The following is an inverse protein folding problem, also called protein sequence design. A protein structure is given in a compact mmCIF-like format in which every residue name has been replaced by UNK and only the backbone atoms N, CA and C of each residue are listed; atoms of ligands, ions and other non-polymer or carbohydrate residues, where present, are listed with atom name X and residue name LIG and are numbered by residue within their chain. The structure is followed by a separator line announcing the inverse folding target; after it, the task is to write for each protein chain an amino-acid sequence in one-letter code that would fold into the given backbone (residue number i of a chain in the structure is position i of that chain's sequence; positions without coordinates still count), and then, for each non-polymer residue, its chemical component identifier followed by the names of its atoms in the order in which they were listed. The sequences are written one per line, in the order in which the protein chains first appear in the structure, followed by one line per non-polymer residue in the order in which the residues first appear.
data_IF_691549162424
#
_entry.id   IF_691549162424
#
_cell.length_a   1.000
_cell.length_b   1.000
_cell.length_c   1.000
_cell.angle_alpha   90.00
_cell.angle_beta   90.00
_cell.angle_gamma   90.00
#
_symmetry.space_group_name_H-M   'P 1'
#
loop_
_entity.id
_entity.type
_entity.pdbx_description
1 polymer ?
#
# COMPACT_ATOMS: atom_id res chain seq x y z
N UNK A 1 46.40 49.26 -16.65
CA UNK A 1 45.32 48.73 -17.31
C UNK A 1 45.05 47.50 -16.30
N UNK A 2 43.51 47.28 -15.97
CA UNK A 2 43.21 46.18 -14.98
C UNK A 2 41.51 45.87 -15.56
N UNK A 3 41.24 44.96 -16.39
CA UNK A 3 39.89 45.05 -16.79
C UNK A 3 40.11 42.83 -16.42
N UNK A 4 39.64 42.61 -14.94
CA UNK A 4 39.01 41.72 -14.66
C UNK A 4 37.18 41.45 -15.31
N UNK A 5 36.81 40.62 -15.91
CA UNK A 5 35.57 40.30 -16.34
C UNK A 5 35.43 38.64 -16.31
N UNK A 6 35.25 38.16 -15.15
CA UNK A 6 34.65 37.21 -15.14
C UNK A 6 33.35 36.99 -14.80
N UNK A 7 32.27 37.08 -15.53
CA UNK A 7 31.26 36.15 -14.99
C UNK A 7 30.30 35.50 -16.86
N UNK A 8 30.96 34.16 -16.20
CA UNK A 8 30.19 33.15 -16.85
C UNK A 8 29.05 33.14 -16.32
N UNK A 9 28.19 33.28 -16.87
CA UNK A 9 27.01 33.14 -16.29
C UNK A 9 26.38 31.75 -16.47
N UNK A 10 26.49 30.75 -15.85
CA UNK A 10 26.18 28.91 -15.44
C UNK A 10 24.66 29.32 -15.96
N UNK A 11 24.78 28.94 -17.39
CA UNK A 11 23.32 28.61 -17.67
C UNK A 11 22.70 27.00 -17.51
N UNK A 12 22.39 26.85 -16.14
CA UNK A 12 21.91 25.72 -15.25
C UNK A 12 20.48 25.91 -15.24
N UNK A 13 19.65 24.59 -16.17
CA UNK A 13 18.46 24.11 -16.48
C UNK A 13 17.04 24.63 -15.72
N UNK A 14 16.45 25.38 -16.58
CA UNK A 14 14.84 25.27 -16.92
C UNK A 14 14.92 23.46 -17.23
N UNK A 15 15.10 23.09 -16.32
CA UNK A 15 14.46 21.15 -16.88
C UNK A 15 12.75 21.79 -16.40
N UNK A 16 11.94 21.31 -17.04
CA UNK A 16 10.69 21.20 -16.76
C UNK A 16 10.15 20.71 -15.52
N UNK A 17 9.37 20.65 -14.57
CA UNK A 17 8.58 20.49 -13.14
C UNK A 17 7.87 18.83 -14.39
N UNK A 18 8.59 18.01 -14.70
CA UNK A 18 8.19 16.30 -14.62
C UNK A 18 8.22 16.45 -13.45
N UNK A 19 6.50 16.48 -12.73
CA UNK A 19 6.89 15.82 -11.44
C UNK A 19 6.89 14.60 -11.00
N UNK A 20 8.20 14.01 -11.53
CA UNK A 20 8.61 12.31 -11.18
C UNK A 20 7.96 12.07 -9.65
N UNK A 21 6.30 11.72 -9.98
CA UNK A 21 5.52 11.04 -9.31
C UNK A 21 6.38 10.15 -8.14
N UNK A 22 6.56 9.15 -7.18
CA UNK A 22 7.43 8.24 -6.71
C UNK A 22 6.88 7.00 -7.55
N UNK A 23 7.58 7.01 -8.05
CA UNK A 23 7.48 5.88 -9.04
C UNK A 23 7.19 3.98 -8.34
N UNK A 24 7.65 4.16 -7.02
CA UNK A 24 7.99 3.07 -5.86
C UNK A 24 7.79 3.20 -5.06
N UNK A 25 7.66 2.32 -3.34
CA UNK A 25 8.21 2.73 -2.02
C UNK A 25 9.28 1.85 -1.80
N UNK A 26 9.87 3.53 -1.11
CA UNK A 26 11.36 3.42 -0.50
C UNK A 26 11.56 2.78 0.68
N UNK A 27 12.85 2.56 0.90
CA UNK A 27 13.34 3.05 2.36
C UNK A 27 13.49 4.11 2.84
N UNK A 28 13.30 5.30 2.27
CA UNK A 28 13.10 6.33 2.97
C UNK A 28 11.82 6.81 3.20
N UNK A 29 11.09 6.74 2.62
CA UNK A 29 9.85 6.84 3.05
C UNK A 29 9.49 5.67 4.10
N UNK A 30 9.55 4.31 4.02
CA UNK A 30 9.66 4.00 5.05
C UNK A 30 10.19 4.38 6.44
N UNK A 31 11.47 5.18 6.54
CA UNK A 31 11.83 5.48 8.07
C UNK A 31 10.07 6.04 8.34
N UNK A 32 9.67 6.81 7.54
CA UNK A 32 8.91 8.03 8.39
C UNK A 32 6.93 7.36 8.47
N UNK A 33 7.43 5.93 7.46
CA UNK A 33 5.86 5.23 7.56
C UNK A 33 5.93 4.12 8.54
N UNK A 34 7.27 3.76 8.72
CA UNK A 34 7.08 2.74 9.94
C UNK A 34 6.12 1.69 9.85
N UNK A 35 6.16 0.90 8.63
CA UNK A 35 5.31 -0.34 7.76
C UNK A 35 6.00 -1.63 8.30
N UNK A 36 5.70 -2.83 8.70
CA UNK A 36 6.14 -3.63 8.74
C UNK A 36 5.84 -3.91 7.49
N UNK A 37 6.61 -4.95 6.71
CA UNK A 37 6.27 -4.97 4.82
C UNK A 37 6.15 -6.92 4.35
N UNK A 38 5.28 -6.82 3.81
CA UNK A 38 4.78 -8.17 3.69
C UNK A 38 4.03 -8.28 1.98
N UNK A 39 4.12 -8.87 1.62
CA UNK A 39 3.96 -9.56 0.10
C UNK A 39 3.51 -10.46 -0.34
N UNK A 40 1.88 -10.44 -1.29
CA UNK A 40 1.84 -11.71 -1.34
C UNK A 40 2.67 -12.28 -2.91
N UNK A 41 2.24 -13.53 -3.27
CA UNK A 41 3.13 -14.17 -3.64
C UNK A 41 2.82 -13.78 -5.47
N UNK A 42 1.29 -13.30 -5.70
CA UNK A 42 1.61 -13.33 -7.55
C UNK A 42 -0.19 -12.17 -7.29
N UNK A 43 -0.33 -11.26 -8.40
CA UNK A 43 -1.69 -10.75 -8.71
C UNK A 43 -2.52 -11.47 -8.75
N UNK A 44 -2.52 -12.61 -9.15
CA UNK A 44 -4.17 -14.25 -9.60
C UNK A 44 -4.08 -14.24 -8.52
N UNK A 45 -2.99 -14.40 -7.28
CA UNK A 45 -3.63 -15.40 -6.27
C UNK A 45 -3.80 -14.09 -5.41
N UNK A 46 -3.63 -13.11 -5.31
CA UNK A 46 -4.37 -12.03 -4.42
C UNK A 46 -5.81 -11.81 -4.87
N UNK A 47 -6.06 -11.98 -6.46
CA UNK A 47 -7.46 -12.14 -6.62
C UNK A 47 -7.87 -13.04 -6.20
N UNK A 48 -7.90 -14.08 -6.41
CA UNK A 48 -8.49 -15.18 -6.37
C UNK A 48 -8.71 -15.41 -4.38
N UNK A 49 -8.03 -15.21 -3.83
CA UNK A 49 -8.12 -14.66 -2.62
C UNK A 49 -9.34 -13.91 -2.48
N UNK A 50 -9.44 -12.95 -2.75
CA UNK A 50 -11.13 -11.89 -2.26
C UNK A 50 -12.07 -12.87 -3.05
N UNK A 51 -11.93 -13.46 -4.07
CA UNK A 51 -13.08 -14.58 -5.01
C UNK A 51 -13.67 -15.35 -4.23
N UNK A 52 -12.64 -16.36 -3.62
CA UNK A 52 -13.06 -17.09 -2.41
C UNK A 52 -13.98 -16.74 -1.45
N UNK A 53 -13.95 -15.79 -1.13
CA UNK A 53 -14.93 -14.80 0.02
C UNK A 53 -15.93 -14.06 -0.77
N UNK A 54 -16.29 -14.28 -1.81
CA UNK A 54 -17.72 -13.96 -2.40
C UNK A 54 -17.13 -12.23 -2.83
N UNK A 55 -16.11 -11.85 -3.63
CA UNK A 55 -16.08 -10.05 -3.18
C UNK A 55 -14.63 -9.95 -4.20
N UNK A 56 -14.38 -8.65 -5.14
CA UNK A 56 -13.86 -8.33 -5.77
C UNK A 56 -12.38 -7.87 -4.99
N UNK A 57 -11.24 -8.38 -5.08
CA UNK A 57 -9.88 -8.39 -4.61
C UNK A 57 -9.86 -6.37 -4.71
N UNK A 58 -9.37 -5.01 -4.05
CA UNK A 58 -9.18 -3.91 -3.91
C UNK A 58 -7.96 -3.81 -3.51
N UNK A 59 -6.94 -3.26 -3.85
CA UNK A 59 -6.08 -2.69 -2.88
C UNK A 59 -6.13 -0.69 -2.85
N UNK A 60 -5.41 -0.31 -2.31
CA UNK A 60 -5.06 0.81 -2.01
C UNK A 60 -6.30 1.07 -0.65
N UNK A 61 -6.17 0.09 0.26
CA UNK A 61 -7.40 -0.10 0.96
C UNK A 61 -6.88 -0.82 2.32
N UNK A 62 -7.52 -1.10 3.27
CA UNK A 62 -7.09 -1.67 4.82
C UNK A 62 -8.24 -2.69 5.06
N UNK A 63 -7.86 -3.59 5.83
CA UNK A 63 -8.25 -4.56 6.69
C UNK A 63 -7.43 -4.59 7.75
N UNK A 64 -8.94 -5.06 8.45
CA UNK A 64 -8.31 -5.40 10.01
C UNK A 64 -8.29 -6.66 10.40
N UNK A 65 -7.99 -7.22 10.91
CA UNK A 65 -7.23 -8.67 11.81
C UNK A 65 -7.43 -8.33 13.14
N UNK A 66 -8.88 -9.52 13.23
CA UNK A 66 -8.62 -10.03 14.69
C UNK A 66 -7.92 -10.81 15.48
N UNK A 67 -7.28 -11.02 16.56
CA UNK A 67 -6.04 -11.96 16.90
C UNK A 67 -6.69 -13.38 17.54
N UNK A 68 -7.48 -12.81 17.77
CA UNK A 68 -8.52 -13.36 18.98
C UNK A 68 -9.45 -14.70 18.73
N UNK A 69 -10.10 -13.54 17.74
CA UNK A 69 -11.39 -14.32 16.55
C UNK A 69 -10.64 -14.99 15.42
N UNK A 70 -9.45 -14.53 15.00
CA UNK A 70 -8.97 -15.39 13.61
C UNK A 70 -9.86 -14.89 13.06
N UNK A 71 -10.22 -13.68 12.11
CA UNK A 71 -10.96 -13.23 11.57
C UNK A 71 -10.68 -12.13 10.85
N UNK A 72 -10.70 -11.56 9.39
CA UNK A 72 -10.76 -10.31 9.21
C UNK A 72 -12.32 -9.22 9.95
N UNK A 73 -12.38 -8.64 10.18
CA UNK A 73 -13.38 -7.69 10.44
C UNK A 73 -14.13 -7.17 9.07
N UNK A 74 -15.89 -7.39 9.14
CA UNK A 74 -16.25 -6.74 8.61
C UNK A 74 -15.81 -4.85 8.41
N UNK A 75 -16.41 -4.25 7.39
CA UNK A 75 -16.45 -2.78 7.39
C UNK A 75 -17.00 -2.24 8.68
N UNK A 76 -18.49 -2.57 8.97
CA UNK A 76 -19.10 -2.35 10.17
C UNK A 76 -18.44 -2.49 11.50
N UNK A 77 -18.45 -3.62 11.43
CA UNK A 77 -17.43 -4.31 13.00
C UNK A 77 -15.72 -3.20 13.41
N UNK A 78 -15.38 -3.20 12.09
CA UNK A 78 -13.84 -2.58 11.97
C UNK A 78 -13.76 -1.24 12.37
N UNK A 79 -14.71 -0.30 11.69
CA UNK A 79 -15.83 0.87 11.86
C UNK A 79 -16.02 1.30 13.28
N UNK A 80 -16.83 0.73 13.83
CA UNK A 80 -17.54 0.16 15.28
C UNK A 80 -16.12 0.53 16.48
N UNK A 81 -15.37 -0.44 16.11
CA UNK A 81 -14.49 -0.82 17.09
C UNK A 81 -13.41 0.03 16.78
N UNK A 82 -13.19 0.87 15.47
CA UNK A 82 -11.83 1.52 15.33
C UNK A 82 -12.06 3.13 14.53
N UNK A 83 -13.11 3.70 14.99
CA UNK A 83 -13.68 4.71 13.69
C UNK A 83 -13.06 5.53 13.12
N UNK A 84 -11.49 6.01 14.27
CA UNK A 84 -10.56 6.88 12.99
C UNK A 84 -9.62 5.87 12.31
N UNK A 85 -9.85 4.87 12.04
CA UNK A 85 -9.51 3.99 10.70
C UNK A 85 -10.17 4.01 9.58
N UNK A 86 -11.44 4.54 9.98
CA UNK A 86 -12.64 4.65 8.69
C UNK A 86 -12.03 5.19 7.60
N UNK A 87 -11.43 6.53 7.58
CA UNK A 87 -11.10 6.82 6.31
C UNK A 87 -10.47 6.14 5.17
N UNK A 88 -9.67 5.05 5.75
CA UNK A 88 -8.56 3.72 4.65
C UNK A 88 -8.98 2.36 4.87
N UNK A 89 -10.59 1.78 5.64
CA UNK A 89 -11.00 0.48 5.73
C UNK A 89 -11.49 0.14 3.97
N UNK A 90 -11.77 -1.00 3.83
CA UNK A 90 -12.51 -1.36 2.95
C UNK A 90 -14.04 -1.24 3.26
N UNK A 91 -14.87 -0.97 2.44
CA UNK A 91 -16.14 -1.03 2.83
C UNK A 91 -16.65 -2.80 2.08
N UNK A 92 -16.25 -3.36 1.11
CA UNK A 92 -16.70 -4.74 1.07
C UNK A 92 -17.40 -5.13 2.11
N UNK A 93 -18.27 -5.86 1.74
CA UNK A 93 -18.78 -6.85 2.94
C UNK A 93 -18.85 -8.54 2.83
N UNK A 94 -18.03 -8.59 3.67
CA UNK A 94 -16.83 -10.21 3.65
C UNK A 94 -16.57 -10.81 5.04
N UNK A 95 -17.49 -12.30 4.90
CA UNK A 95 -17.11 -12.56 6.26
C UNK A 95 -15.71 -13.99 6.13
N UNK A 96 -14.68 -13.01 6.59
CA UNK A 96 -13.39 -13.71 6.34
C UNK A 96 -12.75 -14.68 7.44
N UNK A 97 -12.75 -15.50 7.78
CA UNK A 97 -12.66 -16.70 8.72
C UNK A 97 -11.15 -17.23 7.97
N UNK A 98 -9.93 -16.94 8.58
CA UNK A 98 -8.49 -17.28 8.55
C UNK A 98 -7.55 -17.45 9.59
N UNK A 99 -7.38 -18.47 9.90
CA UNK A 99 -6.37 -18.95 10.70
C UNK A 99 -5.25 -18.14 10.42
N UNK A 100 -4.42 -17.52 11.86
CA UNK A 100 -3.31 -17.44 11.47
C UNK A 100 -2.12 -17.57 10.55
N UNK A 101 -2.03 -18.66 10.43
CA UNK A 101 -1.38 -19.62 9.27
C UNK A 101 -1.65 -19.47 7.83
N UNK A 102 -2.91 -19.09 7.53
CA UNK A 102 -3.57 -18.66 6.27
C UNK A 102 -3.04 -17.51 5.71
N UNK A 103 -3.28 -16.24 7.28
CA UNK A 103 -2.97 -15.19 6.88
C UNK A 103 -1.27 -14.86 6.89
N UNK A 104 -0.23 -15.48 7.08
CA UNK A 104 1.27 -15.74 7.12
C UNK A 104 0.78 -16.28 5.77
N UNK A 105 0.61 -17.79 5.26
CA UNK A 105 0.89 -18.24 4.06
C UNK A 105 -0.09 -17.31 2.67
N UNK A 106 -0.66 -16.38 3.20
CA UNK A 106 -1.22 -15.26 2.50
C UNK A 106 -0.47 -14.11 1.92
N UNK A 107 -0.14 -13.64 3.44
CA UNK A 107 0.58 -11.74 2.94
C UNK A 107 2.26 -12.41 3.22
N UNK A 108 2.52 -13.32 3.46
CA UNK A 108 4.14 -13.73 3.46
C UNK A 108 4.32 -12.97 4.94
N UNK A 109 3.88 -12.72 6.03
CA UNK A 109 4.25 -11.79 7.02
C UNK A 109 3.40 -12.86 8.15
N UNK A 110 4.75 -12.97 9.31
CA UNK A 110 4.32 -12.99 11.32
C UNK A 110 3.89 -12.45 11.46
N UNK A 111 2.67 -12.65 11.97
CA UNK A 111 2.08 -11.78 12.69
C UNK A 111 1.42 -11.90 14.19
N UNK A 112 2.68 -13.08 14.44
CA UNK A 112 2.18 -13.93 16.31
C UNK A 112 2.68 -12.56 17.03
N UNK A 113 3.48 -12.04 16.78
CA UNK A 113 3.98 -10.76 17.80
C UNK A 113 3.27 -9.51 17.56
N UNK A 114 2.08 -9.20 17.03
CA UNK A 114 1.64 -8.39 16.14
C UNK A 114 0.35 -8.20 17.85
N UNK A 115 -0.15 -6.58 17.96
CA UNK A 115 -0.79 -6.33 19.29
C UNK A 115 -2.13 -6.85 19.15
N UNK A 116 -3.14 -6.35 19.47
CA UNK A 116 -4.26 -7.01 19.50
C UNK A 116 -4.94 -7.12 17.95
N UNK A 117 -4.98 -6.25 17.39
CA UNK A 117 -5.27 -6.57 15.62
C UNK A 117 -3.95 -6.35 15.03
N UNK A 118 -4.10 -7.16 13.62
CA UNK A 118 -3.29 -6.12 12.88
C UNK A 118 -3.92 -5.92 11.24
N UNK A 119 -3.72 -4.75 11.30
CA UNK A 119 -4.03 -4.16 9.98
C UNK A 119 -3.25 -4.34 9.03
N UNK A 120 -3.63 -4.82 7.95
CA UNK A 120 -3.00 -5.18 6.11
C UNK A 120 -3.19 -4.16 5.52
N UNK A 121 -3.11 -3.16 5.00
CA UNK A 121 -2.97 -2.42 3.74
C UNK A 121 -2.66 -3.02 2.63
N UNK A 122 -3.13 -3.29 1.84
CA UNK A 122 -2.79 -3.66 0.18
C UNK A 122 -2.49 -2.05 -0.60
N UNK A 123 -1.17 -2.56 -0.58
CA UNK A 123 -0.83 -1.35 -1.77
C UNK A 123 -1.36 -1.57 -3.10
N UNK A 124 -0.51 -0.60 -4.14
CA UNK A 124 -0.68 -0.07 -5.88
C UNK A 124 -0.11 -1.27 -5.87
N UNK A 125 -0.37 -2.43 -6.55
CA UNK A 125 0.50 -3.47 -7.44
C UNK A 125 2.36 -3.03 -7.82
N UNK A 126 2.73 -4.09 -7.52
CA UNK A 126 4.22 -3.33 -8.56
C UNK A 126 4.46 -4.38 -8.83
N UNK A 127 5.63 -3.81 -10.49
CA UNK A 127 6.11 -4.67 -11.23
C UNK A 127 7.71 -5.34 -10.48
N UNK A 128 7.65 -6.16 -10.00
CA UNK A 128 8.80 -6.80 -9.51
C UNK A 128 9.98 -7.26 -10.71
N UNK A 129 9.70 -6.95 -11.86
CA UNK A 129 10.85 -7.49 -12.90
C UNK A 129 11.43 -5.57 -13.15
N UNK A 130 10.80 -4.81 -12.80
CA UNK A 130 11.13 -3.23 -13.11
C UNK A 130 11.22 -2.70 -11.93
N UNK A 131 12.43 -2.94 -11.12
CA UNK A 131 12.32 -1.99 -9.78
C UNK A 131 11.75 -1.48 -8.53
N UNK A 132 10.58 -2.78 -8.89
CA UNK A 132 8.87 -2.96 -7.97
C UNK A 132 8.23 -1.45 -8.23
N UNK A 133 8.53 -0.74 -9.57
CA UNK A 133 7.66 0.47 -9.83
C UNK A 133 6.18 0.11 -9.99
N UNK A 134 5.27 1.42 -9.48
CA UNK A 134 3.94 1.06 -9.17
C UNK A 134 3.31 0.71 -10.29
N UNK A 135 2.15 -0.05 -10.32
CA UNK A 135 0.74 0.02 -11.78
C UNK A 135 0.73 1.30 -11.91
N UNK A 136 1.40 1.82 -13.05
CA UNK A 136 0.66 3.44 -13.64
C UNK A 136 1.73 3.83 -13.25
N UNK A 137 3.12 3.77 -12.83
CA UNK A 137 4.29 4.61 -13.01
C UNK A 137 4.72 5.35 -14.24
N UNK A 138 4.89 6.11 -14.20
CA UNK A 138 5.26 7.30 -15.65
C UNK A 138 3.99 6.92 -16.74
N UNK A 139 2.96 6.50 -16.62
CA UNK A 139 1.33 6.84 -16.94
C UNK A 139 1.42 8.18 -16.32
N UNK A 140 0.63 9.18 -17.53
CA UNK A 140 0.22 10.28 -17.27
C UNK A 140 -1.49 10.40 -16.72
N UNK A 141 -1.71 9.70 -17.76
CA UNK A 141 -3.51 9.65 -17.23
C UNK A 141 -3.55 9.23 -16.41
N UNK A 142 -2.85 8.33 -15.57
CA UNK A 142 -3.10 7.50 -14.22
C UNK A 142 -2.45 7.99 -13.07
N UNK A 143 -1.60 9.02 -13.26
CA UNK A 143 -0.60 9.89 -12.52
C UNK A 143 -1.88 10.59 -10.89
N UNK A 144 -2.53 10.90 -11.34
CA UNK A 144 -3.47 11.63 -10.00
C UNK A 144 -3.96 10.35 -9.71
N UNK A 145 -4.16 8.79 -10.15
CA UNK A 145 -4.75 7.73 -9.04
C UNK A 145 -3.65 7.02 -8.36
N UNK A 146 -2.38 7.13 -8.87
CA UNK A 146 -1.07 7.19 -8.34
C UNK A 146 -0.68 7.69 -6.77
N UNK A 147 -0.89 9.09 -7.42
CA UNK A 147 -0.75 10.02 -5.99
C UNK A 147 -1.73 9.92 -5.50
N UNK A 148 -2.75 9.71 -5.32
CA UNK A 148 -4.30 9.42 -4.03
C UNK A 148 -3.57 7.89 -3.72
N UNK A 149 -3.41 7.09 -4.28
CA UNK A 149 -3.05 5.94 -3.73
C UNK A 149 -1.72 6.24 -2.54
N UNK A 150 -0.74 6.46 -3.24
CA UNK A 150 0.45 6.76 -2.16
C UNK A 150 0.09 7.80 -0.94
N UNK A 151 -0.59 8.80 -0.96
CA UNK A 151 -1.35 9.15 -0.30
C UNK A 151 -2.59 8.92 0.88
N UNK A 152 -2.69 7.72 0.18
CA UNK A 152 -3.94 7.11 1.41
C UNK A 152 -2.59 6.03 2.33
N UNK A 153 -1.94 5.58 1.36
CA UNK A 153 -0.91 4.53 1.97
C UNK A 153 -0.40 5.52 3.35
N UNK A 154 0.25 7.20 3.28
CA UNK A 154 0.78 7.46 4.01
C UNK A 154 -0.37 7.92 5.15
N UNK A 155 -1.50 7.98 4.79
CA UNK A 155 -2.56 8.41 5.86
C UNK A 155 -2.83 7.08 6.65
N UNK A 156 -2.45 6.05 5.86
CA UNK A 156 -3.27 4.61 6.65
C UNK A 156 -1.93 4.46 7.98
N UNK A 157 -0.27 4.80 7.47
CA UNK A 157 0.48 4.81 8.08
C UNK A 157 0.40 5.94 9.72
N UNK A 158 0.12 7.04 9.41
CA UNK A 158 -0.04 7.98 10.21
C UNK A 158 -1.52 7.65 11.23
N UNK A 159 -2.25 6.81 10.96
CA UNK A 159 -3.72 6.58 11.60
C UNK A 159 -3.54 5.27 12.69
N UNK A 160 -2.20 4.84 11.76
CA UNK A 160 -2.34 3.03 12.89
C UNK A 160 -1.08 3.98 14.00
N UNK A 161 -0.03 4.48 13.64
CA UNK A 161 0.89 5.08 14.90
C UNK A 161 -0.60 5.04 16.06
N UNK A 162 -1.24 5.89 15.87
CA UNK A 162 -2.43 6.51 16.83
C UNK A 162 -2.95 5.40 17.55
N UNK A 163 -2.92 4.01 16.86
CA UNK A 163 -3.45 2.92 18.04
C UNK A 163 -2.53 2.03 18.17
N UNK A 164 -2.99 2.43 19.46
CA UNK A 164 -2.34 1.81 20.26
C UNK A 164 -1.80 0.10 20.67
N UNK A 165 -2.98 -0.73 20.06
CA UNK A 165 -3.38 -1.97 20.61
C UNK A 165 -3.60 -2.55 18.84
N UNK A 166 -2.89 -1.39 17.39
CA UNK A 166 -3.01 -2.18 16.59
C UNK A 166 -1.49 -2.03 15.77
N UNK A 167 -1.51 -3.49 14.56
CA UNK A 167 0.30 -3.23 14.16
C UNK A 167 -0.53 -2.50 12.86
N UNK A 168 0.64 -2.27 12.16
CA UNK A 168 0.38 -1.88 10.84
C UNK A 168 1.33 -2.96 10.18
N UNK A 169 0.75 -3.36 8.89
CA UNK A 169 1.61 -3.76 8.07
C UNK A 169 1.47 -3.35 6.46
N UNK A 170 2.48 -3.24 5.65
CA UNK A 170 2.24 -2.83 4.36
C UNK A 170 2.24 -4.50 3.32
N UNK A 171 1.34 -4.53 2.97
CA UNK A 171 1.34 -5.26 2.16
C UNK A 171 1.59 -5.34 0.37
N UNK A 172 2.28 -5.55 -0.08
CA UNK A 172 2.97 -5.31 -1.52
C UNK A 172 2.31 -6.50 -2.21
N UNK A 173 1.98 -5.90 -3.32
CA UNK A 173 1.05 -7.12 -4.74
C UNK A 173 1.87 -7.12 -6.11
N UNK A 174 2.68 -8.28 -5.99
CA UNK A 174 3.52 -8.29 -7.46
C UNK A 174 2.55 -8.48 -8.50
N UNK A 175 2.31 -7.70 -9.40
CA UNK A 175 2.20 -7.99 -10.62
C UNK A 175 1.99 -9.08 -11.53
N UNK A 176 3.22 -10.47 -11.10
CA UNK A 176 2.78 -11.43 -11.71
C UNK A 176 1.22 -12.55 -11.96
N UNK A 177 1.12 -12.47 -13.22
CA UNK A 177 -0.02 -13.54 -13.05
C UNK A 177 -0.79 -12.23 -13.75
N UNK A 178 -1.26 -10.56 -13.55
CA UNK A 178 -1.70 -9.49 -13.85
C UNK A 178 -2.56 -9.68 -15.62
N UNK A 179 -3.41 -9.52 -15.72
CA UNK A 179 -4.08 -9.32 -16.98
C UNK A 179 -4.70 -7.81 -16.96
N UNK A 180 -4.22 -7.45 -17.84
CA UNK A 180 -5.08 -6.00 -17.69
C UNK A 180 -6.37 -6.55 -18.51
N UNK A 181 -7.33 -5.38 -18.09
CA UNK A 181 -8.82 -5.76 -18.57
C UNK A 181 -8.82 -5.17 -20.32
N UNK A 182 -9.34 -5.24 -20.78
CA UNK A 182 -9.46 -4.97 -22.18
C UNK A 182 -10.90 -4.32 -22.17
N UNK A 183 -11.05 -2.93 -22.32
CA UNK A 183 -12.43 -2.28 -22.48
C UNK A 183 -12.73 -2.33 -23.92
#
# INVERSE_FOLDING_TARGET
MLKVKALLLIVFLMFGNFYSYASTFTDEDNKTEQWQLGTTKRFDTFQNFFLKYGSDAYFRTAYLYDLEKQQWLSYEDAKSLKPALQPILNVQYMDVKLTLAEVVSFTNVDIRDAKRYALFFFDTPIDTGNNNEYLFAGNEVFAKQLKKSIEMRKLAAKLVKQQHDVTGYLIQIPLIGYKPQTF
#
